data_IF_403318823864
#
_entry.id   IF_403318823864
#
_cell.length_a   1.000
_cell.length_b   1.000
_cell.length_c   1.000
_cell.angle_alpha   90.00
_cell.angle_beta   90.00
_cell.angle_gamma   90.00
#
_symmetry.space_group_name_H-M   'P 1'
#
loop_
_entity.id
_entity.type
_entity.pdbx_description
1 polymer ?
#
# COMPACT_ATOMS: atom_id res chain seq x y z
N UNK A 1 -6.06 -0.66 -13.78
CA UNK A 1 -6.18 -0.79 -12.38
C UNK A 1 -5.59 1.09 -11.59
N UNK A 2 -6.68 1.82 -11.93
CA UNK A 2 -6.48 3.66 -11.11
C UNK A 2 -6.57 3.52 -10.06
N UNK A 3 -5.15 3.90 -9.42
CA UNK A 3 -5.40 4.28 -7.89
C UNK A 3 -5.88 5.79 -7.87
N UNK A 4 -7.07 6.19 -6.96
CA UNK A 4 -7.85 7.73 -7.07
C UNK A 4 -6.48 8.52 -6.35
N UNK A 5 -6.26 9.59 -6.10
CA UNK A 5 -5.63 10.02 -5.22
C UNK A 5 -5.40 9.93 -3.59
N UNK A 6 -7.05 9.79 -3.44
CA UNK A 6 -7.67 9.57 -2.20
C UNK A 6 -6.90 8.20 -1.68
N UNK A 7 -7.22 6.96 -2.84
CA UNK A 7 -7.06 5.87 -2.18
C UNK A 7 -5.22 5.48 -2.02
N UNK A 8 -4.68 6.11 -2.81
CA UNK A 8 -3.25 6.35 -2.74
C UNK A 8 -2.54 7.16 -1.13
N UNK A 9 -3.42 8.06 -0.98
CA UNK A 9 -3.43 8.54 0.36
C UNK A 9 -3.31 7.80 1.37
N UNK A 10 -4.29 7.01 1.38
CA UNK A 10 -5.56 6.37 2.48
C UNK A 10 -4.11 4.86 2.65
N UNK A 11 -3.67 4.85 1.29
CA UNK A 11 -3.02 3.21 1.50
C UNK A 11 -1.62 3.61 2.58
N UNK A 12 -1.18 4.91 1.85
CA UNK A 12 0.00 5.58 2.32
C UNK A 12 0.39 5.87 4.11
N UNK A 13 -1.08 6.28 4.36
CA UNK A 13 -1.35 6.56 6.15
C UNK A 13 -1.24 5.48 6.50
N UNK A 14 -2.10 4.27 5.88
CA UNK A 14 -2.31 2.92 6.33
C UNK A 14 -0.82 1.94 6.45
N UNK A 15 -0.36 2.37 5.08
CA UNK A 15 1.29 1.94 5.46
C UNK A 15 2.00 1.96 6.75
N UNK A 16 1.68 3.48 6.91
CA UNK A 16 2.54 4.29 8.47
C UNK A 16 2.21 3.70 9.46
N UNK A 17 0.46 3.38 9.79
CA UNK A 17 0.13 3.51 10.54
C UNK A 17 0.27 1.50 11.17
N UNK A 18 0.11 0.42 9.93
CA UNK A 18 0.18 -0.62 10.20
C UNK A 18 1.73 -1.12 9.60
N UNK A 19 2.75 -1.30 10.44
CA UNK A 19 4.17 -1.34 9.84
C UNK A 19 4.42 -3.02 9.92
N UNK A 20 6.11 -3.35 9.65
CA UNK A 20 6.35 -4.70 8.98
C UNK A 20 5.77 -5.32 10.72
N UNK A 21 5.46 -6.35 10.09
CA UNK A 21 4.92 -7.87 11.69
C UNK A 21 3.62 -7.73 12.12
N UNK A 22 2.81 -6.81 11.44
CA UNK A 22 1.13 -6.62 11.91
C UNK A 22 0.81 -7.48 11.20
N UNK A 23 0.41 -8.45 12.30
CA UNK A 23 -1.19 -9.39 11.87
C UNK A 23 -2.10 -9.09 11.01
N UNK A 24 -2.36 -9.61 10.01
CA UNK A 24 -3.54 -8.59 8.94
C UNK A 24 -3.22 -7.44 8.22
N UNK A 25 -2.11 -7.17 8.48
CA UNK A 25 -1.60 -5.60 7.92
C UNK A 25 -2.69 -5.39 6.70
N UNK A 26 -2.17 -5.88 5.58
CA UNK A 26 -3.17 -6.09 4.28
C UNK A 26 -4.70 -6.13 4.21
N UNK A 27 -5.26 -6.85 5.56
CA UNK A 27 -6.30 -6.82 5.64
C UNK A 27 -7.26 -5.56 6.18
N UNK A 28 -6.20 -5.07 7.29
CA UNK A 28 -6.78 -3.75 8.01
C UNK A 28 -6.79 -2.48 6.82
N UNK A 29 -5.27 -2.41 5.72
CA UNK A 29 -5.39 -1.67 4.78
C UNK A 29 -6.36 -1.63 3.98
N UNK A 30 -7.05 -2.61 3.27
CA UNK A 30 -8.13 -2.85 2.83
C UNK A 30 -9.23 -2.76 3.04
N UNK A 31 -9.34 -2.83 4.49
CA UNK A 31 -10.58 -2.22 4.64
C UNK A 31 -10.59 -0.86 5.56
N UNK A 32 -9.71 0.25 4.35
CA UNK A 32 -9.36 1.77 4.53
C UNK A 32 -9.61 1.89 2.94
N UNK A 33 -9.95 0.83 1.95
CA UNK A 33 -10.27 0.92 0.91
C UNK A 33 -11.13 0.45 0.47
N UNK A 34 -12.53 1.05 0.04
CA UNK A 34 -13.37 0.67 -0.55
C UNK A 34 -13.12 0.06 -1.89
N UNK A 35 -13.37 -0.90 -2.34
CA UNK A 35 -13.08 -1.38 -4.08
C UNK A 35 -11.38 -1.50 -4.14
N UNK A 36 -10.87 -2.22 -3.28
CA UNK A 36 -9.59 -2.67 -3.32
C UNK A 36 -9.52 -3.64 -2.32
N UNK A 37 -8.95 -4.78 -2.54
CA UNK A 37 -8.34 -6.00 -1.99
C UNK A 37 -7.15 -5.99 -1.10
N UNK A 38 -6.95 -7.02 -0.49
CA UNK A 38 -5.53 -7.12 0.36
C UNK A 38 -5.01 -7.32 -0.86
N UNK A 39 -4.83 -8.01 -1.96
CA UNK A 39 -3.94 -8.49 -3.01
C UNK A 39 -3.62 -6.77 -3.84
N UNK A 40 -4.40 -6.16 -4.45
CA UNK A 40 -4.27 -4.81 -4.84
C UNK A 40 -3.41 -3.95 -4.12
N UNK A 41 -3.26 -3.88 -2.11
CA UNK A 41 -2.32 -3.36 -2.07
C UNK A 41 -1.27 -3.81 -1.77
N UNK A 42 -0.95 -5.74 -1.71
CA UNK A 42 0.56 -5.76 -1.75
C UNK A 42 1.47 -5.69 -3.16
N UNK A 43 0.24 -5.62 -4.55
CA UNK A 43 0.41 -5.37 -5.45
C UNK A 43 1.27 -4.06 -5.64
N UNK A 44 0.49 -2.97 -4.96
CA UNK A 44 0.93 -1.35 -5.31
C UNK A 44 2.20 -0.98 -4.49
N UNK A 45 1.93 -1.97 -3.01
CA UNK A 45 3.35 -1.96 -2.12
C UNK A 45 4.52 -2.19 -2.98
N UNK A 46 4.84 -3.60 -3.38
CA UNK A 46 5.41 -4.27 -4.25
C UNK A 46 6.27 -3.17 -5.18
N UNK A 47 5.01 -2.65 -6.45
CA UNK A 47 5.82 -1.72 -7.27
C UNK A 47 6.25 -0.30 -6.51
N UNK A 48 5.67 0.28 -5.58
CA UNK A 48 6.65 1.84 -4.46
C UNK A 48 7.47 1.29 -3.94
N UNK A 49 7.84 0.49 -3.73
CA UNK A 49 9.24 -0.83 -2.89
C UNK A 49 10.15 -0.53 -3.83
N UNK A 50 9.63 -1.12 -5.16
CA UNK A 50 11.13 -1.33 -6.20
C UNK A 50 11.07 0.25 -7.16
N UNK A 51 10.35 1.24 -7.25
CA UNK A 51 10.42 2.45 -7.70
C UNK A 51 11.14 3.28 -6.27
N UNK A 52 10.59 2.96 -5.14
CA UNK A 52 11.76 3.68 -3.86
C UNK A 52 13.34 3.12 -4.08
N UNK A 53 13.64 1.50 -4.28
CA UNK A 53 14.65 1.03 -4.18
C UNK A 53 15.64 1.69 -5.75
N UNK A 54 15.01 1.72 -6.43
CA UNK A 54 15.62 2.27 -7.97
C UNK A 54 16.08 3.68 -7.47
N UNK A 55 15.12 4.33 -7.06
CA UNK A 55 15.54 6.41 -6.56
C UNK A 55 16.56 5.93 -5.79
N UNK A 56 16.59 5.05 -4.75
CA UNK A 56 17.43 5.16 -4.29
C UNK A 56 19.48 4.77 -4.60
N UNK A 57 19.05 3.71 -5.56
CA UNK A 57 20.15 3.12 -6.23
C UNK A 57 20.82 4.12 -7.43
N UNK A 58 20.10 5.24 -7.27
CA UNK A 58 20.80 6.53 -8.29
C UNK A 58 21.65 7.54 -7.61
#
# INVERSE_FOLDING_TARGET
DTWTQNQQMIFEWALRQYPKGIEQRWEKIAKHLPGKSKEDCIIRFKHLAELVKKKKAS
#
